data_IF_627126965555
#
_entry.id   IF_627126965555
#
_cell.length_a   1.000
_cell.length_b   1.000
_cell.length_c   1.000
_cell.angle_alpha   90.00
_cell.angle_beta   90.00
_cell.angle_gamma   90.00
#
_symmetry.space_group_name_H-M   'P 1'
#
loop_
_entity.id
_entity.type
_entity.pdbx_description
1 polymer ?
#
# COMPACT_ATOMS: atom_id res chain seq x y z
N UNK A 1 -22.48 -26.88 -14.44
CA UNK A 1 -20.72 -26.59 -14.94
C UNK A 1 -20.73 -25.63 -14.29
N UNK A 2 -19.75 -25.32 -13.22
CA UNK A 2 -19.56 -24.56 -12.64
C UNK A 2 -18.47 -23.96 -13.00
N UNK A 3 -18.77 -23.01 -14.31
CA UNK A 3 -17.41 -21.73 -15.28
C UNK A 3 -16.43 -21.53 -13.33
N UNK A 4 -15.60 -21.67 -13.07
CA UNK A 4 -14.54 -21.70 -12.24
C UNK A 4 -13.94 -20.37 -13.30
N UNK A 5 -13.90 -19.01 -12.76
CA UNK A 5 -13.32 -17.85 -13.69
C UNK A 5 -12.14 -18.57 -12.88
N UNK A 6 -10.97 -17.89 -14.17
CA UNK A 6 -9.55 -18.37 -13.75
C UNK A 6 -9.07 -17.51 -12.68
N UNK A 7 -8.22 -16.99 -11.83
CA UNK A 7 -7.70 -16.65 -10.86
C UNK A 7 -7.20 -15.07 -11.27
N UNK A 8 -7.41 -14.33 -10.42
CA UNK A 8 -6.89 -13.14 -11.25
C UNK A 8 -5.38 -13.45 -10.97
N UNK A 9 -4.75 -12.95 -12.15
CA UNK A 9 -3.40 -12.49 -12.25
C UNK A 9 -2.92 -11.21 -10.84
N UNK A 10 -2.10 -11.42 -10.28
CA UNK A 10 -1.27 -10.38 -9.52
C UNK A 10 -0.97 -9.18 -9.97
N UNK A 11 -1.28 -8.30 -9.90
CA UNK A 11 -0.98 -6.76 -10.29
C UNK A 11 0.42 -6.58 -10.54
N UNK A 12 0.82 -6.45 -11.85
CA UNK A 12 2.70 -6.05 -11.72
C UNK A 12 2.99 -4.91 -11.89
N UNK A 13 4.48 -4.43 -12.03
CA UNK A 13 5.06 -3.29 -11.79
C UNK A 13 4.51 -2.88 -13.34
N UNK A 14 4.76 -3.20 -14.10
CA UNK A 14 4.44 -2.81 -15.34
C UNK A 14 2.61 -2.14 -15.54
N UNK A 15 1.96 -2.66 -14.37
CA UNK A 15 0.56 -2.41 -14.49
C UNK A 15 0.84 -0.76 -13.16
N UNK A 16 1.02 -1.42 -12.76
CA UNK A 16 1.34 0.13 -11.40
C UNK A 16 2.07 1.03 -11.85
N UNK A 17 2.76 1.35 -13.42
CA UNK A 17 3.11 1.99 -13.62
C UNK A 17 2.35 2.84 -14.94
N UNK A 18 0.74 2.47 -14.49
CA UNK A 18 -0.41 2.96 -15.24
C UNK A 18 -1.16 4.08 -14.30
N UNK A 19 -0.44 3.60 -12.85
CA UNK A 19 -1.43 4.56 -11.96
C UNK A 19 -0.75 5.98 -11.79
N UNK A 20 -1.45 6.82 -11.19
CA UNK A 20 -1.04 8.81 -10.63
C UNK A 20 -0.33 8.34 -9.39
N UNK A 21 0.75 9.36 -8.99
CA UNK A 21 1.09 9.21 -7.93
C UNK A 21 0.59 8.56 -6.39
N UNK A 22 -0.35 9.54 -6.63
CA UNK A 22 -1.64 9.23 -5.83
C UNK A 22 -2.52 8.21 -5.55
N UNK A 23 -2.77 7.55 -6.74
CA UNK A 23 -3.34 6.39 -7.01
C UNK A 23 -1.96 5.47 -6.61
N UNK A 24 -0.83 5.43 -6.82
CA UNK A 24 0.03 4.45 -5.96
C UNK A 24 -0.40 4.40 -4.32
N UNK A 25 -0.39 5.48 -4.03
CA UNK A 25 -0.73 5.81 -2.28
C UNK A 25 -1.57 5.03 -1.80
N UNK A 26 -2.62 5.50 -2.46
CA UNK A 26 -3.90 4.83 -2.38
C UNK A 26 -3.92 3.09 -2.45
N UNK A 27 -3.05 2.85 -3.10
CA UNK A 27 -3.29 1.46 -3.46
C UNK A 27 -1.83 0.63 -2.83
N UNK A 28 -0.96 1.78 -2.13
CA UNK A 28 0.30 1.03 -1.18
C UNK A 28 -0.49 0.86 0.29
N UNK A 29 -1.55 1.88 0.58
CA UNK A 29 -2.20 2.21 1.85
C UNK A 29 -3.02 0.98 1.99
N UNK A 30 -3.68 0.59 1.04
CA UNK A 30 -4.43 -0.71 1.15
C UNK A 30 -4.09 -2.02 1.09
N UNK A 31 -2.77 -2.00 0.50
CA UNK A 31 -2.15 -3.64 0.82
C UNK A 31 -1.82 -3.44 1.75
N UNK A 32 -1.62 -2.19 2.66
CA UNK A 32 -0.62 -2.42 3.93
C UNK A 32 -1.97 -2.55 4.77
N UNK A 33 -3.02 -2.05 5.03
CA UNK A 33 -4.15 -2.01 5.43
C UNK A 33 -5.05 -4.05 5.94
N UNK A 34 -4.41 -4.25 4.47
CA UNK A 34 -4.86 -5.40 4.72
C UNK A 34 -4.05 -6.78 5.20
N UNK A 35 -2.25 -6.12 4.97
CA UNK A 35 -1.32 -6.54 6.09
C UNK A 35 -1.52 -6.81 7.55
N UNK A 36 -1.74 -5.53 7.55
CA UNK A 36 -2.20 -5.32 9.45
C UNK A 36 -3.59 -5.39 9.72
N UNK A 37 -4.20 -6.23 8.96
CA UNK A 37 -5.75 -6.67 9.40
C UNK A 37 -5.12 -8.75 9.81
N UNK A 38 -3.89 -8.66 9.23
CA UNK A 38 -3.11 -10.26 9.57
C UNK A 38 -2.63 -10.01 10.93
N UNK A 39 -2.05 -8.75 11.03
CA UNK A 39 -0.75 -8.94 12.29
C UNK A 39 -1.49 -8.94 13.70
N UNK A 40 -1.17 -10.05 14.64
CA UNK A 40 -1.85 -10.09 15.75
C UNK A 40 -0.55 -10.04 17.05
N UNK A 41 -0.54 -8.52 17.10
CA UNK A 41 0.67 -8.04 18.12
C UNK A 41 -0.03 -8.60 19.29
N UNK A 42 1.30 -9.78 20.03
CA UNK A 42 1.63 -10.41 21.29
C UNK A 42 2.10 -9.91 22.28
N UNK A 43 3.41 -8.90 22.65
CA UNK A 43 3.60 -7.69 23.27
C UNK A 43 3.06 -6.60 23.67
N UNK A 44 3.83 -5.96 24.53
CA UNK A 44 3.22 -4.41 24.45
C UNK A 44 4.22 -3.64 23.44
N UNK A 45 5.88 -3.78 23.30
CA UNK A 45 6.10 -3.19 22.52
C UNK A 45 5.69 -3.59 20.95
N UNK A 46 4.95 -4.78 20.58
CA UNK A 46 4.41 -5.08 19.07
C UNK A 46 3.19 -4.05 19.15
N UNK A 47 2.34 -4.10 20.36
CA UNK A 47 0.92 -2.68 20.27
C UNK A 47 1.49 -1.41 20.18
N UNK A 48 2.52 -1.35 20.74
CA UNK A 48 3.18 0.23 20.43
C UNK A 48 3.52 0.22 18.90
N UNK A 49 4.56 -0.86 18.21
CA UNK A 49 4.71 -1.03 16.83
C UNK A 49 3.77 -0.73 15.80
N UNK A 50 2.34 -1.44 16.10
CA UNK A 50 1.47 -1.34 15.71
C UNK A 50 0.58 -0.16 15.11
N UNK A 51 0.95 1.08 16.35
CA UNK A 51 -0.03 2.36 16.61
C UNK A 51 1.09 2.68 15.87
N UNK A 52 2.33 2.79 15.41
CA UNK A 52 3.32 3.42 14.64
C UNK A 52 2.99 2.93 13.22
N UNK A 53 2.85 1.46 12.99
CA UNK A 53 2.27 0.94 11.37
C UNK A 53 1.03 2.22 11.02
N UNK A 54 -0.09 2.29 11.89
CA UNK A 54 -1.41 2.70 11.66
C UNK A 54 -1.07 4.23 11.23
N UNK A 55 -0.66 4.54 12.10
CA UNK A 55 -0.57 5.69 11.47
C UNK A 55 0.57 6.08 10.52
N UNK A 56 1.42 5.05 10.13
CA UNK A 56 2.19 5.42 9.04
C UNK A 56 0.93 5.01 8.08
N UNK A 57 -0.17 4.19 7.73
CA UNK A 57 -0.85 4.07 6.34
C UNK A 57 -1.65 5.09 6.62
N UNK A 58 -2.15 5.89 7.77
CA UNK A 58 -2.85 7.24 7.83
C UNK A 58 -2.41 8.21 7.06
N UNK A 59 -1.19 8.01 7.37
CA UNK A 59 -0.36 9.15 6.34
C UNK A 59 -0.50 8.56 4.89
N UNK A 60 -0.42 7.67 4.50
CA UNK A 60 -0.48 7.15 2.91
C UNK A 60 -1.94 6.82 2.13
N UNK A 61 -2.85 7.37 3.39
CA UNK A 61 -4.04 8.07 3.04
C UNK A 61 -4.72 9.29 3.09
N UNK A 62 -3.47 9.62 3.71
CA UNK A 62 -3.78 11.47 3.23
C UNK A 62 -2.86 11.69 2.00
N UNK A 63 -2.23 11.33 2.22
CA UNK A 63 -1.01 11.46 0.71
C UNK A 63 -1.84 11.06 -0.05
N UNK A 64 -2.43 10.24 -0.40
CA UNK A 64 -3.53 9.62 -1.59
C UNK A 64 -4.61 10.78 -1.81
N UNK A 65 -5.32 11.51 -0.78
CA UNK A 65 -5.96 12.25 -0.79
C UNK A 65 -5.78 13.51 -1.23
N UNK A 66 -4.47 13.95 -1.06
CA UNK A 66 -3.90 15.03 -1.61
C UNK A 66 -3.72 16.01 -0.53
N UNK A 67 -3.88 16.02 1.34
CA UNK A 67 -3.98 16.72 2.30
C UNK A 67 -2.65 16.32 3.23
N UNK A 68 -1.69 15.83 2.87
CA UNK A 68 -0.30 15.00 3.21
C UNK A 68 0.34 16.29 3.33
N UNK A 69 0.97 16.74 4.48
CA UNK A 69 2.26 17.53 4.65
C UNK A 69 3.73 16.45 4.41
N UNK A 70 4.64 16.94 3.78
CA UNK A 70 5.83 16.33 3.90
C UNK A 70 6.17 15.50 4.96
N UNK A 71 7.22 14.56 5.36
CA UNK A 71 7.46 13.97 6.07
C UNK A 71 9.23 13.70 6.07
N UNK A 72 9.75 13.81 7.33
CA UNK A 72 11.32 14.03 7.49
C UNK A 72 11.20 12.62 7.08
N UNK A 73 12.42 12.23 6.14
CA UNK A 73 13.14 11.36 5.63
C UNK A 73 13.49 10.23 6.63
N UNK A 74 13.97 10.92 7.74
CA UNK A 74 14.61 10.07 9.23
C UNK A 74 13.05 9.70 9.73
N UNK A 75 11.87 9.85 9.73
CA UNK A 75 10.83 9.18 10.02
C UNK A 75 10.74 7.59 9.55
N UNK A 76 10.95 7.86 7.93
CA UNK A 76 10.80 6.56 7.19
C UNK A 76 11.70 5.71 7.65
N UNK A 77 13.29 6.37 7.56
CA UNK A 77 14.33 5.15 8.22
C UNK A 77 14.16 4.77 9.58
N UNK A 78 13.08 5.16 10.74
CA UNK A 78 12.69 4.99 12.38
C UNK A 78 11.48 3.84 12.03
N UNK A 79 10.85 3.85 10.60
CA UNK A 79 9.75 2.89 10.42
C UNK A 79 10.14 1.57 10.32
N UNK A 80 11.15 1.48 8.68
CA UNK A 80 11.53 0.51 8.82
C UNK A 80 12.55 -0.14 9.53
N UNK A 81 13.30 0.28 10.69
CA UNK A 81 13.93 0.14 11.45
C UNK A 81 13.49 -0.58 13.19
N UNK A 82 11.98 0.22 12.73
CA UNK A 82 10.97 -0.30 13.66
C UNK A 82 10.30 -1.92 13.63
N UNK A 83 9.70 -1.59 11.55
CA UNK A 83 9.62 -2.99 11.20
C UNK A 83 10.62 -4.36 10.86
N UNK A 84 11.53 -3.70 10.70
CA UNK A 84 12.64 -5.01 10.98
C UNK A 84 12.77 -5.45 12.65
N UNK A 85 13.08 -4.79 13.66
CA UNK A 85 13.19 -5.16 14.94
C UNK A 85 11.75 -6.49 15.57
N UNK A 86 10.57 -5.68 14.53
CA UNK A 86 9.29 -6.77 15.13
C UNK A 86 9.18 -7.76 13.76
N UNK A 87 9.96 -7.50 12.83
CA UNK A 87 9.53 -8.82 11.57
C UNK A 87 9.48 -10.07 12.35
N UNK A 88 10.42 -10.32 12.57
CA UNK A 88 10.01 -11.63 13.44
C UNK A 88 9.05 -12.47 13.59
N UNK A 89 8.50 -11.44 14.41
CA UNK A 89 6.89 -11.44 15.74
C UNK A 89 5.96 -11.23 14.68
N UNK A 90 5.90 -10.00 13.76
CA UNK A 90 4.77 -9.36 13.27
C UNK A 90 4.58 -9.59 11.46
N UNK A 91 5.16 -10.55 11.58
CA UNK A 91 4.97 -11.11 9.77
C UNK A 91 5.40 -10.31 8.49
N UNK A 92 6.13 -9.69 9.38
CA UNK A 92 6.24 -8.59 8.00
C UNK A 92 5.54 -7.23 7.58
N UNK A 93 4.49 -7.54 8.49
CA UNK A 93 3.25 -6.29 8.34
C UNK A 93 3.48 -4.74 8.58
N UNK A 94 5.09 -4.76 9.71
CA UNK A 94 5.53 -3.08 9.27
C UNK A 94 6.23 -2.45 8.03
N UNK A 95 6.56 -3.65 7.33
CA UNK A 95 7.14 -3.54 5.87
C UNK A 95 6.00 -2.55 5.37
N UNK A 96 5.16 -3.24 5.51
CA UNK A 96 4.10 -2.69 4.23
C UNK A 96 3.45 -1.44 4.47
N UNK A 97 3.38 -1.03 5.79
CA UNK A 97 3.10 0.66 6.30
C UNK A 97 4.14 1.27 6.20
N UNK A 98 5.70 0.78 5.89
CA UNK A 98 6.72 1.53 5.73
C UNK A 98 6.64 2.07 4.72
N UNK A 99 6.37 0.87 3.72
CA UNK A 99 6.76 1.16 1.97
C UNK A 99 5.56 2.01 1.64
N UNK A 100 4.25 2.10 2.33
CA UNK A 100 2.80 2.87 1.78
C UNK A 100 3.24 4.22 2.17
N UNK A 101 4.12 4.51 3.61
CA UNK A 101 4.33 5.63 4.21
C UNK A 101 5.15 6.18 3.11
N UNK A 102 6.55 5.46 2.54
CA UNK A 102 6.91 6.31 1.99
C UNK A 102 6.83 6.56 0.34
N UNK A 103 6.09 5.40 0.04
CA UNK A 103 4.81 5.72 -1.32
C UNK A 103 4.10 7.29 -1.29
N UNK A 104 4.02 7.54 -0.12
CA UNK A 104 3.09 8.79 0.11
C UNK A 104 4.06 9.90 0.27
N UNK A 105 4.89 9.99 0.99
CA UNK A 105 5.99 11.02 0.85
C UNK A 105 6.39 11.33 -0.37
N UNK A 106 6.67 9.89 -1.15
CA UNK A 106 7.47 10.62 -2.29
C UNK A 106 5.99 10.72 -3.32
N UNK A 107 4.86 11.24 -3.36
CA UNK A 107 3.72 11.31 -3.99
C UNK A 107 3.40 12.63 -3.61
N UNK A 108 3.78 13.51 -2.68
CA UNK A 108 3.90 14.56 -2.33
C UNK A 108 4.88 15.39 -2.95
N UNK A 109 6.25 15.20 -2.77
CA UNK A 109 7.31 15.54 -3.47
C UNK A 109 7.31 15.48 -5.00
N UNK A 110 6.39 14.88 -5.53
CA UNK A 110 6.33 14.31 -7.21
C UNK A 110 7.20 13.58 -7.72
N UNK A 111 7.16 13.14 -8.73
CA UNK A 111 8.05 12.42 -9.41
C UNK A 111 8.58 13.29 -10.46
N UNK A 112 9.48 14.15 -9.61
CA UNK A 112 10.70 15.12 -10.54
C UNK A 112 11.01 13.99 -11.81
N UNK A 113 11.91 12.64 -11.69
CA UNK A 113 12.21 12.28 -13.01
C UNK A 113 11.35 10.43 -12.82
N UNK A 114 12.57 9.80 -13.86
CA UNK A 114 11.81 8.34 -14.29
C UNK A 114 12.44 7.40 -13.29
N UNK A 115 13.75 8.43 -12.29
CA UNK A 115 14.13 7.22 -11.38
C UNK A 115 12.89 7.29 -9.74
N UNK A 116 12.63 8.62 -9.72
CA UNK A 116 11.78 8.78 -8.51
C UNK A 116 10.49 8.05 -8.65
N UNK A 117 10.08 7.97 -10.12
CA UNK A 117 8.72 7.58 -10.48
C UNK A 117 8.84 5.94 -10.38
N UNK A 118 10.24 5.08 -10.58
CA UNK A 118 10.23 4.11 -10.26
C UNK A 118 10.59 3.16 -8.86
N UNK A 119 11.29 4.56 -8.63
CA UNK A 119 10.90 3.98 -6.76
C UNK A 119 9.89 3.66 -5.82
N UNK A 120 8.85 4.73 -6.59
CA UNK A 120 7.54 5.01 -6.14
C UNK A 120 6.68 3.52 -6.67
N UNK A 121 6.74 3.27 -7.82
CA UNK A 121 6.37 1.95 -7.90
C UNK A 121 6.79 0.69 -7.49
N UNK A 122 8.17 0.73 -7.34
CA UNK A 122 9.07 -0.27 -6.62
C UNK A 122 8.48 -0.38 -4.69
N UNK A 123 8.13 0.49 -4.47
CA UNK A 123 7.64 0.88 -2.74
C UNK A 123 6.49 0.58 -2.86
N UNK A 124 5.65 0.75 -3.52
CA UNK A 124 4.08 0.24 -3.86
C UNK A 124 4.26 -0.99 -3.97
N UNK A 125 4.97 -2.06 -5.10
CA UNK A 125 5.12 -3.33 -5.20
C UNK A 125 5.49 -3.96 -3.60
N UNK A 126 6.55 -3.54 -3.13
CA UNK A 126 7.22 -4.21 -1.72
C UNK A 126 5.86 -4.20 -0.78
N UNK A 127 5.05 -3.17 -0.53
CA UNK A 127 3.92 -3.30 -0.02
C UNK A 127 3.16 -4.43 -0.36
N UNK A 128 2.45 -4.37 -1.68
CA UNK A 128 1.90 -5.89 -2.34
C UNK A 128 2.82 -7.20 -2.00
N UNK A 129 4.07 -6.74 -1.68
CA UNK A 129 5.36 -8.23 -1.75
C UNK A 129 4.69 -9.08 -0.05
N UNK A 130 4.94 -7.93 0.99
CA UNK A 130 5.07 -8.19 1.87
C UNK A 130 3.32 -8.67 2.47
N UNK A 131 2.20 -8.49 1.54
CA UNK A 131 1.15 -8.53 2.03
C UNK A 131 1.14 -9.93 1.82
N UNK A 132 1.84 -10.41 0.66
CA UNK A 132 1.64 -11.89 0.09
C UNK A 132 2.55 -12.96 1.85
N UNK A 133 3.83 -12.34 1.94
CA UNK A 133 4.44 -13.39 2.78
C UNK A 133 3.53 -13.06 4.56
N UNK A 134 2.59 -12.05 4.49
CA UNK A 134 2.10 -12.00 5.84
C UNK A 134 0.67 -13.17 6.59
N UNK A 135 0.21 -13.50 4.80
CA UNK A 135 -0.75 -13.67 4.27
C UNK A 135 -0.86 -15.81 3.78
N UNK A 136 0.48 -16.27 3.67
CA UNK A 136 0.93 -17.30 3.11
C UNK A 136 -0.10 -18.14 1.88
N UNK A 137 0.14 -18.74 1.55
CA UNK A 137 -0.06 -19.68 0.31
C UNK A 137 -1.76 -20.08 0.08
N UNK A 138 -2.41 -19.98 0.76
CA UNK A 138 -3.71 -20.23 1.20
C UNK A 138 -4.70 -18.88 0.77
N UNK A 139 -4.03 -17.94 1.10
CA UNK A 139 -5.03 -16.58 0.76
C UNK A 139 -4.53 -15.96 -0.53
N UNK A 140 -3.54 -16.34 -1.53
CA UNK A 140 -3.08 -15.89 -2.69
C UNK A 140 -4.18 -15.55 -3.43
N UNK A 141 -4.78 -16.34 -4.11
CA UNK A 141 -6.16 -16.16 -4.89
C UNK A 141 -6.83 -14.75 -4.36
N UNK A 142 -7.18 -14.86 -3.00
CA UNK A 142 -8.06 -13.92 -2.80
C UNK A 142 -7.82 -12.63 -3.18
N UNK A 143 -6.01 -12.04 -1.98
CA UNK A 143 -5.32 -11.16 -2.37
C UNK A 143 -5.50 -10.94 -4.24
N UNK A 144 -4.76 -11.53 -4.72
CA UNK A 144 -4.61 -11.51 -5.96
C UNK A 144 -6.25 -10.35 -6.66
N UNK A 145 -7.54 -11.35 -6.35
CA UNK A 145 -8.71 -10.85 -6.51
C UNK A 145 -8.77 -9.43 -6.21
N UNK A 146 -8.15 -9.34 -4.69
CA UNK A 146 -8.65 -7.78 -4.18
C UNK A 146 -7.77 -6.89 -4.37
N UNK A 147 -6.93 -6.93 -4.97
CA UNK A 147 -5.15 -6.12 -5.71
C UNK A 147 -5.87 -5.56 -6.96
N UNK A 148 -6.34 -6.73 -7.52
CA UNK A 148 -6.80 -6.11 -9.08
C UNK A 148 -8.01 -5.16 -9.02
N UNK A 149 -9.16 -6.09 -7.80
CA UNK A 149 -10.07 -5.07 -8.01
C UNK A 149 -9.74 -3.56 -7.07
N UNK A 150 -8.74 -3.26 -6.46
CA UNK A 150 -8.24 -1.83 -6.25
C UNK A 150 -8.06 -1.51 -6.99
N UNK A 151 -6.99 -1.83 -8.12
CA UNK A 151 -6.13 -1.41 -9.24
C UNK A 151 -7.13 -1.43 -10.31
N UNK A 152 -8.26 -1.96 -10.72
CA UNK A 152 -9.20 -1.72 -11.51
C UNK A 152 -9.94 -0.19 -11.05
N UNK A 153 -10.13 -0.23 -10.21
CA UNK A 153 -11.28 0.57 -9.24
C UNK A 153 -10.44 1.89 -9.59
N UNK A 154 -9.45 2.03 -9.52
CA UNK A 154 -8.18 3.35 -9.24
C UNK A 154 -8.19 3.81 -10.81
N UNK A 155 -7.78 2.34 -11.83
CA UNK A 155 -7.82 3.12 -13.60
C UNK A 155 -9.30 3.61 -13.95
N UNK A 156 -10.35 3.05 -13.11
CA UNK A 156 -11.95 3.82 -13.60
C UNK A 156 -12.12 4.85 -13.38
N UNK A 157 -11.75 5.27 -11.81
CA UNK A 157 -11.36 6.47 -11.53
C UNK A 157 -10.92 7.91 -12.53
N UNK A 158 -10.11 7.44 -13.42
CA UNK A 158 -9.88 8.10 -14.02
C UNK A 158 -9.05 9.59 -13.40
N UNK A 159 -8.14 9.38 -12.58
CA UNK A 159 -7.66 9.99 -11.31
C UNK A 159 -6.38 11.14 -12.69
N UNK A 160 -6.15 11.13 -14.17
CA UNK A 160 -5.45 11.52 -14.50
C UNK A 160 -4.56 10.81 -15.08
N UNK A 161 -3.11 11.65 -15.91
CA UNK A 161 -2.12 10.92 -16.52
C UNK A 161 -0.94 10.16 -15.40
N UNK A 162 -0.84 8.85 -16.07
CA UNK A 162 0.32 8.02 -14.89
C UNK A 162 1.22 9.31 -14.76
N UNK A 163 2.07 9.04 -14.05
CA UNK A 163 2.77 9.40 -13.28
C UNK A 163 3.09 10.95 -13.01
N UNK A 164 1.59 11.07 -13.02
CA UNK A 164 1.44 13.03 -12.49
C UNK A 164 0.69 12.79 -11.00
N UNK A 165 0.33 13.54 -10.29
CA UNK A 165 0.30 13.55 -8.79
C UNK A 165 -1.50 12.79 -9.18
N UNK A 166 -1.85 13.38 -9.82
CA UNK A 166 -3.57 12.77 -10.39
C UNK A 166 -4.58 13.68 -9.06
N UNK A 167 -6.01 13.52 -9.29
CA UNK A 167 -7.05 14.06 -8.26
C UNK A 167 -6.68 13.04 -7.24
N UNK A 168 -7.05 13.32 -6.05
CA UNK A 168 -6.95 13.15 -4.35
C UNK A 168 -8.84 11.81 -4.34
N UNK A 169 -7.40 10.93 -4.22
CA UNK A 169 -8.53 9.28 -3.77
C UNK A 169 -8.57 9.45 -2.30
N UNK A 170 -10.05 8.95 -1.40
CA UNK A 170 -10.20 8.14 -0.18
C UNK A 170 -9.66 6.68 -0.53
N UNK A 171 -8.59 6.10 -0.25
CA UNK A 171 -8.04 5.00 -0.01
C UNK A 171 -9.08 4.09 1.03
N UNK A 172 -9.43 5.09 2.00
CA UNK A 172 -10.05 4.34 2.88
C UNK A 172 -11.47 3.25 2.56
N UNK A 173 -11.96 2.32 3.74
CA UNK A 173 -12.90 1.36 3.32
C UNK A 173 -14.08 1.78 3.45
N UNK A 174 -14.86 3.21 3.55
CA UNK A 174 -15.71 3.74 3.30
C UNK A 174 -15.65 4.70 2.05
N UNK A 175 -14.51 5.08 1.48
CA UNK A 175 -14.19 5.18 0.24
C UNK A 175 -14.61 5.18 -1.60
N UNK A 176 -14.27 5.32 -2.65
CA UNK A 176 -14.68 4.63 -3.16
C UNK A 176 -14.33 4.04 -4.30
N UNK A 177 -13.12 3.21 -3.29
CA UNK A 177 -12.38 1.75 -4.21
C UNK A 177 -13.43 1.13 -3.17
N UNK A 178 -14.70 1.12 -2.28
CA UNK A 178 -14.74 0.13 -1.29
C UNK A 178 -14.23 -0.52 -0.39
N UNK A 179 -15.12 -1.25 0.61
CA UNK A 179 -14.43 -2.56 1.27
C UNK A 179 -12.78 -2.70 0.79
N UNK A 180 -12.32 -3.03 1.90
CA UNK A 180 -11.16 -4.16 1.72
C UNK A 180 -11.49 -5.20 1.71
N UNK A 181 -11.85 -5.77 0.51
CA UNK A 181 -12.22 -7.39 -0.30
C UNK A 181 -11.11 -7.95 0.69
N UNK A 182 -11.79 -9.39 1.32
CA UNK A 182 -11.69 -10.47 1.61
C UNK A 182 -11.16 -11.22 1.15
#
# INVERSE_FOLDING_TARGET
>A
MFGMNPPALPVGLNELGSLTTRGLAAFAARAARRAMELYRPSTDDERTAAEYFLNAIDYADSAARGDASELPVALLDQLFSLADQVAATAGYAGFAAAHAARVGARSIAGAADQTAQLELIASTFGATRVLYTASGDALETVINTALRTDFDALIRLDLGPAATPGQGVDPSPNGPLGPLGR
#
